data_IF_194717435368
#
_entry.id   IF_194717435368
#
_cell.length_a   1.000
_cell.length_b   1.000
_cell.length_c   1.000
_cell.angle_alpha   90.00
_cell.angle_beta   90.00
_cell.angle_gamma   90.00
#
_symmetry.space_group_name_H-M   'P 1'
#
loop_
_entity.id
_entity.type
_entity.pdbx_description
1 polymer ?
#
# COMPACT_ATOMS: atom_id res chain seq x y z
N UNK A 1 -16.80 -26.16 19.94
CA UNK A 1 -15.65 -25.93 20.89
C UNK A 1 -14.24 -26.41 20.54
N UNK A 2 -13.25 -25.38 20.84
CA UNK A 2 -12.05 -25.98 20.01
C UNK A 2 -11.21 -26.83 20.61
N UNK A 3 -10.80 -27.72 19.95
CA UNK A 3 -10.06 -29.02 19.94
C UNK A 3 -8.64 -28.56 20.65
N UNK A 4 -8.36 -27.75 21.39
CA UNK A 4 -6.85 -27.41 21.95
C UNK A 4 -6.62 -28.62 22.99
N UNK A 5 -6.04 -29.49 23.23
CA UNK A 5 -5.23 -30.23 24.50
C UNK A 5 -5.57 -30.01 25.59
N UNK A 6 -6.22 -30.30 26.68
CA UNK A 6 -5.98 -29.63 27.75
C UNK A 6 -4.68 -28.58 28.40
N UNK A 7 -3.65 -29.35 28.53
CA UNK A 7 -2.49 -28.60 28.66
C UNK A 7 -2.59 -27.08 27.88
N UNK A 8 -2.82 -27.30 26.38
CA UNK A 8 -3.13 -25.83 25.44
C UNK A 8 -4.07 -24.42 26.09
N UNK A 9 -5.28 -25.62 26.72
CA UNK A 9 -5.88 -24.79 26.86
C UNK A 9 -5.93 -23.78 28.46
N UNK A 10 -5.19 -25.21 29.26
CA UNK A 10 -4.20 -23.90 30.81
C UNK A 10 -3.87 -22.79 30.26
N UNK A 11 -2.78 -23.19 28.94
CA UNK A 11 -1.69 -22.00 28.94
C UNK A 11 -2.34 -21.09 28.26
N UNK A 12 -3.43 -21.23 27.47
CA UNK A 12 -4.10 -20.18 26.48
C UNK A 12 -5.00 -19.09 27.89
N UNK A 13 -5.52 -20.01 28.97
CA UNK A 13 -6.05 -18.96 30.11
C UNK A 13 -5.09 -18.57 30.90
N UNK A 14 -4.05 -19.06 31.03
CA UNK A 14 -3.21 -18.27 31.90
C UNK A 14 -2.11 -17.47 31.02
N UNK A 15 -2.44 -17.26 29.66
CA UNK A 15 -1.77 -15.99 28.82
C UNK A 15 -3.17 -14.71 28.95
N UNK A 16 -4.69 -15.24 28.39
CA UNK A 16 -5.29 -14.07 28.59
C UNK A 16 -5.72 -13.57 29.79
N UNK A 17 -5.25 -14.32 30.81
CA UNK A 17 -4.84 -13.73 31.80
C UNK A 17 -3.55 -12.61 32.75
N UNK A 18 -2.51 -12.27 31.64
CA UNK A 18 -1.83 -11.48 31.38
C UNK A 18 -2.22 -10.31 30.65
N UNK A 19 -3.14 -9.25 31.04
CA UNK A 19 -3.55 -8.31 30.04
C UNK A 19 -2.66 -7.48 29.29
N UNK A 20 -1.62 -7.20 29.76
CA UNK A 20 -0.56 -6.90 28.92
C UNK A 20 0.08 -7.38 27.35
N UNK A 21 0.30 -8.81 27.81
CA UNK A 21 0.66 -9.99 27.14
C UNK A 21 -0.29 -9.90 25.69
N UNK A 22 -1.80 -10.19 26.58
CA UNK A 22 -3.27 -10.24 25.17
C UNK A 22 -3.41 -9.04 24.69
N UNK A 23 -2.80 -7.96 24.98
CA UNK A 23 -2.95 -6.46 24.49
C UNK A 23 -2.21 -6.52 22.88
N UNK A 24 -1.04 -6.97 23.49
CA UNK A 24 0.36 -7.00 22.57
C UNK A 24 0.12 -7.86 21.68
N UNK A 25 -0.47 -9.29 21.95
CA UNK A 25 -1.02 -9.82 20.95
C UNK A 25 -1.33 -9.91 20.14
N UNK A 26 -2.76 -8.50 20.29
CA UNK A 26 -4.26 -8.11 19.27
C UNK A 26 -3.05 -7.00 18.76
N UNK A 27 -2.50 -6.23 18.96
CA UNK A 27 -1.60 -4.95 18.38
C UNK A 27 -0.55 -5.48 17.67
N UNK A 28 0.24 -6.52 17.85
CA UNK A 28 0.89 -7.72 16.81
C UNK A 28 0.49 -8.03 15.67
N UNK A 29 -0.85 -9.03 16.26
CA UNK A 29 -1.69 -9.67 14.70
C UNK A 29 -2.59 -8.09 13.90
N UNK A 30 -2.68 -7.33 14.41
CA UNK A 30 -3.20 -6.04 13.78
C UNK A 30 -1.83 -5.44 12.66
N UNK A 31 -0.89 -5.29 13.23
CA UNK A 31 0.51 -4.80 12.72
C UNK A 31 0.82 -5.48 11.18
N UNK A 32 0.88 -6.66 11.89
CA UNK A 32 1.54 -8.13 10.94
C UNK A 32 0.13 -8.55 10.12
N UNK A 33 -1.03 -7.98 10.28
CA UNK A 33 -2.17 -8.48 9.40
C UNK A 33 -2.46 -7.21 7.92
N UNK A 34 -1.77 -5.98 8.26
CA UNK A 34 -1.35 -4.68 7.89
C UNK A 34 -0.16 -5.07 6.99
N UNK A 35 1.06 -5.77 7.50
CA UNK A 35 1.73 -5.90 6.42
C UNK A 35 1.64 -6.68 5.78
N UNK A 36 1.24 -7.47 5.97
CA UNK A 36 0.40 -8.83 4.73
C UNK A 36 -0.54 -8.26 3.82
N UNK A 37 -0.92 -7.31 4.08
CA UNK A 37 -1.85 -6.51 3.16
C UNK A 37 -0.96 -5.07 2.65
N UNK A 38 0.04 -4.94 2.75
CA UNK A 38 0.82 -3.61 2.66
C UNK A 38 0.75 -3.47 1.07
N UNK A 39 0.77 -3.70 0.05
CA UNK A 39 0.28 -3.48 -1.13
C UNK A 39 -1.00 -3.00 -1.33
N UNK A 40 -2.17 -3.43 -0.03
CA UNK A 40 -3.45 -2.72 -0.94
C UNK A 40 -3.34 -1.26 0.21
N UNK A 41 -2.71 -0.86 1.16
CA UNK A 41 -2.47 0.16 2.01
C UNK A 41 -1.25 1.28 1.73
N UNK A 42 -0.21 0.77 0.63
CA UNK A 42 0.74 1.46 -0.31
C UNK A 42 1.54 0.94 -1.20
N UNK A 43 0.91 1.76 -2.40
CA UNK A 43 1.15 1.66 -3.90
C UNK A 43 1.31 2.11 -4.66
N UNK A 44 2.36 2.69 -5.29
CA UNK A 44 2.50 2.96 -6.06
C UNK A 44 1.46 3.05 -7.51
N UNK A 45 0.95 1.61 -7.91
CA UNK A 45 -0.13 1.43 -8.40
C UNK A 45 -1.62 1.40 -7.91
N UNK A 46 -2.43 1.58 -9.21
CA UNK A 46 -3.74 1.51 -8.50
C UNK A 46 -4.36 0.42 -8.29
N UNK A 47 -5.36 -0.35 -7.33
CA UNK A 47 -5.82 -1.13 -6.74
C UNK A 47 -6.62 -1.58 -8.53
N UNK A 48 -7.43 -1.12 -8.39
CA UNK A 48 -8.40 -1.23 -9.57
C UNK A 48 -8.63 0.03 -10.42
N UNK A 49 -9.00 0.01 -11.34
CA UNK A 49 -8.91 1.26 -12.71
C UNK A 49 -10.58 0.49 -13.23
N UNK A 50 -10.92 1.44 -13.80
CA UNK A 50 -12.01 0.86 -14.86
C UNK A 50 -11.81 2.42 -15.94
N UNK A 51 -11.18 1.84 -17.43
CA UNK A 51 -11.18 2.70 -18.19
C UNK A 51 -12.12 2.10 -19.68
N UNK A 52 -12.85 2.96 -20.21
CA UNK A 52 -13.61 2.80 -21.69
C UNK A 52 -14.48 1.33 -21.53
N UNK A 53 -14.93 1.44 -20.34
CA UNK A 53 -15.76 0.75 -19.87
C UNK A 53 -15.65 -0.69 -19.50
N UNK A 54 -14.02 -0.99 -19.75
CA UNK A 54 -13.16 -2.65 -19.06
C UNK A 54 -12.67 -2.37 -17.93
N UNK A 55 -12.59 -3.27 -17.06
CA UNK A 55 -11.85 -3.28 -15.86
C UNK A 55 -10.17 -4.07 -15.68
N UNK A 56 -9.63 -3.07 -15.18
CA UNK A 56 -8.11 -3.73 -14.69
C UNK A 56 -7.66 -3.64 -13.41
N UNK A 57 -7.02 -4.39 -13.20
CA UNK A 57 -6.63 -4.86 -11.98
C UNK A 57 -5.01 -4.88 -12.04
N UNK A 58 -4.23 -3.54 -11.97
CA UNK A 58 -3.11 -3.01 -11.81
C UNK A 58 -1.96 -3.81 -10.64
N UNK A 59 -2.67 -3.69 -9.75
CA UNK A 59 -2.04 -4.62 -8.84
C UNK A 59 -1.88 -6.39 -9.13
N UNK A 60 -2.33 -6.35 -9.89
CA UNK A 60 -2.38 -7.79 -9.72
C UNK A 60 -1.45 -8.24 -11.56
N UNK A 61 -1.63 -7.24 -12.43
CA UNK A 61 -1.15 -7.52 -13.71
C UNK A 61 -0.27 -6.01 -14.01
N UNK A 62 0.82 -5.92 -14.96
CA UNK A 62 1.18 -4.96 -15.15
C UNK A 62 1.03 -4.44 -16.84
N UNK A 63 0.20 -3.42 -16.78
CA UNK A 63 -0.69 -2.92 -18.17
C UNK A 63 0.71 -1.65 -18.81
N UNK A 64 0.05 -1.76 -19.76
CA UNK A 64 1.08 -0.76 -20.76
C UNK A 64 0.72 0.60 -20.43
N UNK A 65 1.42 1.87 -21.10
CA UNK A 65 0.48 3.07 -20.90
C UNK A 65 -0.48 3.13 -22.51
N UNK A 66 -0.37 2.22 -23.58
CA UNK A 66 -1.04 2.03 -24.74
C UNK A 66 -2.13 1.43 -24.28
N UNK A 67 -2.28 0.05 -23.44
CA UNK A 67 -3.13 -0.31 -22.71
C UNK A 67 -4.36 0.85 -22.04
N UNK A 68 -4.04 2.06 -22.26
CA UNK A 68 -4.97 3.49 -21.51
C UNK A 68 -5.08 4.51 -22.69
N UNK A 69 -4.63 4.40 -23.62
CA UNK A 69 -4.59 5.07 -24.98
C UNK A 69 -3.84 5.77 -25.19
N UNK A 70 -2.21 5.40 -24.35
CA UNK A 70 -1.46 6.68 -24.45
C UNK A 70 -0.24 5.73 -26.03
N UNK A 71 0.59 6.47 -26.28
CA UNK A 71 1.45 6.11 -27.21
C UNK A 71 2.40 4.73 -27.34
N UNK A 72 2.44 5.24 -25.94
CA UNK A 72 4.02 4.32 -25.57
C UNK A 72 3.72 2.42 -25.45
N UNK A 73 4.14 2.09 -25.99
CA UNK A 73 4.14 0.24 -25.35
C UNK A 73 4.82 -0.22 -23.69
N UNK A 74 5.58 0.96 -23.11
CA UNK A 74 6.43 0.84 -21.93
C UNK A 74 5.05 0.88 -21.16
N UNK A 75 5.44 0.32 -19.71
CA UNK A 75 4.83 -0.05 -18.27
C UNK A 75 4.15 0.84 -17.94
N UNK A 76 3.01 1.27 -17.98
CA UNK A 76 2.35 2.52 -17.14
C UNK A 76 2.81 2.82 -16.19
N UNK A 77 3.22 4.27 -16.69
CA UNK A 77 3.86 4.56 -15.02
C UNK A 77 2.73 5.68 -14.35
N UNK A 78 1.92 5.16 -13.32
CA UNK A 78 0.64 5.76 -12.82
C UNK A 78 1.06 6.43 -11.94
N UNK A 79 2.01 7.09 -11.73
CA UNK A 79 2.32 8.97 -11.12
C UNK A 79 2.51 9.73 -12.19
N UNK A 80 2.44 9.35 -13.34
CA UNK A 80 3.00 10.57 -14.41
C UNK A 80 1.77 11.76 -13.82
N UNK A 81 1.56 12.54 -14.33
CA UNK A 81 0.24 14.12 -14.79
C UNK A 81 -0.67 13.59 -15.47
N UNK A 82 0.08 13.03 -16.57
CA UNK A 82 -0.78 12.72 -17.86
C UNK A 82 -1.46 11.98 -17.57
N UNK A 83 -0.91 10.28 -17.59
CA UNK A 83 -1.52 9.44 -17.38
C UNK A 83 -2.80 9.99 -15.66
N UNK A 84 -2.58 10.13 -15.20
CA UNK A 84 -2.98 10.46 -13.84
C UNK A 84 -4.46 11.45 -14.04
N UNK A 85 -4.30 11.86 -14.87
CA UNK A 85 -5.40 13.18 -15.64
C UNK A 85 -6.20 12.78 -16.57
N UNK A 86 -5.79 11.78 -17.56
CA UNK A 86 -6.21 10.61 -18.33
C UNK A 86 -6.95 9.57 -17.27
N UNK A 87 -6.85 9.22 -16.40
CA UNK A 87 -7.61 8.04 -16.08
C UNK A 87 -8.95 9.16 -15.29
N UNK A 88 -8.36 10.00 -14.76
CA UNK A 88 -9.48 10.70 -13.96
C UNK A 88 -10.56 11.44 -14.85
N UNK A 89 -10.28 11.25 -15.90
CA UNK A 89 -11.59 12.25 -17.16
C UNK A 89 -12.37 11.10 -17.96
N UNK A 90 -11.14 9.74 -17.97
CA UNK A 90 -12.19 8.95 -19.05
C UNK A 90 -12.24 7.53 -18.17
N UNK A 91 -12.09 7.62 -16.87
CA UNK A 91 -12.62 6.38 -16.06
C UNK A 91 -12.81 6.73 -14.38
N UNK A 92 -12.68 5.91 -14.22
CA UNK A 92 -12.27 5.65 -12.48
C UNK A 92 -11.35 4.73 -11.92
N UNK A 93 -10.84 5.24 -10.40
CA UNK A 93 -9.37 4.94 -10.19
C UNK A 93 -9.84 4.81 -8.61
N UNK A 94 -9.10 3.57 -8.27
CA UNK A 94 -9.41 3.03 -6.98
C UNK A 94 -8.16 3.05 -6.47
N UNK A 95 -7.38 4.07 -5.52
CA UNK A 95 -6.09 4.10 -5.41
C UNK A 95 -6.00 3.40 -3.80
N UNK A 96 -4.69 3.14 -3.80
CA UNK A 96 -3.97 2.78 -2.37
C UNK A 96 -4.27 4.30 -1.13
N UNK A 97 -4.49 3.83 -0.07
CA UNK A 97 -4.16 5.28 0.86
C UNK A 97 -2.98 6.05 0.66
N UNK A 98 -2.06 5.09 0.66
CA UNK A 98 -0.61 5.65 0.81
C UNK A 98 -0.40 5.43 -0.87
N UNK A 99 0.18 6.35 -1.80
CA UNK A 99 0.34 6.20 -3.12
C UNK A 99 1.83 5.87 -3.91
N UNK A 100 2.25 5.34 -2.72
CA UNK A 100 4.21 4.96 -2.92
C UNK A 100 4.45 3.38 -2.94
N UNK A 101 4.82 2.72 -3.68
CA UNK A 101 5.33 1.59 -3.04
C UNK A 101 6.83 1.80 -2.77
N UNK A 102 7.06 0.29 -2.28
CA UNK A 102 8.48 0.16 -1.42
C UNK A 102 9.23 0.52 -1.97
N UNK A 103 9.53 0.49 -3.32
CA UNK A 103 10.74 0.87 -4.26
C UNK A 103 10.85 2.24 -5.09
N UNK A 104 9.10 2.91 -4.78
CA UNK A 104 8.72 4.19 -5.92
C UNK A 104 9.89 5.30 -5.22
N UNK A 105 9.80 6.19 -5.86
CA UNK A 105 11.05 7.74 -5.50
C UNK A 105 9.99 8.72 -5.62
N UNK A 106 9.70 9.47 -5.13
CA UNK A 106 8.69 10.79 -5.15
C UNK A 106 9.34 11.69 -6.00
N UNK A 107 9.29 11.63 -7.32
CA UNK A 107 10.51 12.79 -8.08
C UNK A 107 9.31 14.13 -7.88
N UNK A 108 8.04 14.05 -7.71
CA UNK A 108 6.77 15.66 -7.86
C UNK A 108 7.12 16.17 -6.33
N UNK A 109 8.36 15.87 -5.70
CA UNK A 109 8.44 17.03 -4.62
C UNK A 109 9.08 18.36 -4.77
N UNK A 110 8.52 19.33 -4.08
CA UNK A 110 8.99 20.69 -4.03
C UNK A 110 10.70 21.19 -3.10
N UNK A 111 10.31 20.02 -2.22
CA UNK A 111 12.14 19.72 -1.23
C UNK A 111 12.53 19.03 -1.77
N UNK A 112 13.88 19.42 -1.02
CA UNK A 112 15.06 17.97 -0.98
C UNK A 112 15.24 16.81 -0.10
N UNK A 113 15.52 16.19 -0.44
CA UNK A 113 15.59 14.54 0.37
C UNK A 113 16.51 15.15 1.24
N UNK A 114 16.18 14.61 2.12
CA UNK A 114 15.86 13.88 3.05
C UNK A 114 14.71 14.93 3.40
N UNK A 115 12.99 14.31 3.03
CA UNK A 115 12.11 16.00 3.47
C UNK A 115 11.23 15.36 4.60
N UNK A 116 10.81 16.21 5.12
CA UNK A 116 9.81 16.36 6.93
C UNK A 116 8.51 15.66 6.50
N UNK A 117 7.73 15.22 7.56
CA UNK A 117 6.41 14.69 7.40
C UNK A 117 5.75 15.65 6.63
N UNK A 118 5.04 15.22 5.22
CA UNK A 118 3.77 15.84 5.01
C UNK A 118 2.13 14.90 4.37
N UNK A 119 1.40 15.47 4.29
CA UNK A 119 -0.11 15.45 3.56
C UNK A 119 0.21 13.82 2.43
N UNK A 120 1.73 14.41 1.91
CA UNK A 120 1.51 13.12 1.04
C UNK A 120 2.87 12.40 1.09
N UNK A 121 3.83 12.37 1.86
CA UNK A 121 4.49 11.38 2.73
C UNK A 121 4.40 11.58 3.88
N UNK A 122 3.34 10.48 5.09
CA UNK A 122 3.04 10.83 6.23
C UNK A 122 4.39 10.80 7.37
N UNK A 123 5.21 9.89 6.57
CA UNK A 123 6.65 9.88 8.21
C UNK A 123 7.76 10.86 7.31
N UNK A 124 7.71 11.34 5.83
CA UNK A 124 8.54 12.15 5.46
C UNK A 124 9.11 11.32 4.27
N UNK A 125 10.32 11.52 3.70
CA UNK A 125 10.93 10.69 2.59
C UNK A 125 12.01 10.50 3.33
N UNK A 126 12.65 9.56 2.84
CA UNK A 126 14.55 8.97 3.08
C UNK A 126 15.51 9.88 1.67
N UNK A 127 16.96 9.58 2.06
CA UNK A 127 18.33 10.53 1.73
C UNK A 127 18.10 10.08 0.15
N UNK A 128 17.04 8.97 -0.72
CA UNK A 128 17.11 8.74 -2.01
C UNK A 128 15.37 9.10 -2.48
N UNK A 129 14.40 9.91 -1.36
CA UNK A 129 13.31 10.38 -1.91
C UNK A 129 12.09 9.71 -2.08
N UNK A 130 12.62 7.89 -1.66
CA UNK A 130 11.62 7.16 -1.16
C UNK A 130 11.01 7.50 0.31
N UNK A 131 9.17 7.42 0.13
CA UNK A 131 8.32 6.89 1.27
C UNK A 131 8.92 6.36 2.06
N UNK A 132 8.72 6.84 3.41
CA UNK A 132 9.49 6.31 4.63
C UNK A 132 8.29 5.19 5.47
N UNK A 133 7.13 5.54 5.13
CA UNK A 133 6.05 4.56 6.21
C UNK A 133 5.51 3.61 5.03
N UNK A 134 5.58 3.94 3.45
CA UNK A 134 5.57 2.60 2.94
C UNK A 134 6.83 1.60 2.95
N UNK A 135 7.66 2.05 3.25
CA UNK A 135 8.68 0.89 3.59
C UNK A 135 8.84 0.33 4.72
N UNK A 136 8.17 0.73 5.73
CA UNK A 136 8.04 0.42 7.03
C UNK A 136 6.64 -0.85 6.85
N UNK A 137 5.65 -0.53 5.36
CA UNK A 137 4.94 -1.18 6.19
C UNK A 137 5.37 -2.81 4.89
N UNK A 138 5.92 -2.93 4.10
CA UNK A 138 6.64 -4.09 3.28
C UNK A 138 7.46 -4.71 4.28
#
# INVERSE_FOLDING_TARGET
MSRLSPVNQARWARFRHNRRGYWSLWIFLVLFGLSLCSELIANDKPLLVRYDGSWYFPLLKNYSESDFGGPLASQADYQDPWLKQRLENNGWVLWAPIRFGATSINFATDKPFPSPPSRQNWLGTDANGGDVLARILY
#
